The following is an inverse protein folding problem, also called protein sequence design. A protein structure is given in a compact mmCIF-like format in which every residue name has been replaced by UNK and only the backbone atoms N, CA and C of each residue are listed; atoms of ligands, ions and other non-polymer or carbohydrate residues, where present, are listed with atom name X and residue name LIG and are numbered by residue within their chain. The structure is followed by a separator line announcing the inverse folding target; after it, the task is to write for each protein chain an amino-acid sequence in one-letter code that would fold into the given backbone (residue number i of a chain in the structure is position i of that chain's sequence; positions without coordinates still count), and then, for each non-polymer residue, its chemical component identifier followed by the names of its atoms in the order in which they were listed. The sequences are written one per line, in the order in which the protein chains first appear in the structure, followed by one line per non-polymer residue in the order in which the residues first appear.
data_IF_128227563855
#
_entry.id   IF_128227563855
#
_cell.length_a   1.000
_cell.length_b   1.000
_cell.length_c   1.000
_cell.angle_alpha   90.00
_cell.angle_beta   90.00
_cell.angle_gamma   90.00
#
_symmetry.space_group_name_H-M   'P 1'
#
loop_
_entity.id
_entity.type
_entity.pdbx_description
1 polymer ?
#
# COMPACT_ATOMS: atom_id res chain seq x y z
N UNK A 1 -24.14 -69.84 -22.59
CA UNK A 1 -23.49 -69.27 -23.02
C UNK A 1 -22.98 -68.38 -22.17
N UNK A 2 -21.64 -68.72 -21.80
CA UNK A 2 -21.12 -67.48 -20.62
C UNK A 2 -20.36 -66.03 -21.37
N UNK A 3 -21.27 -65.22 -21.19
CA UNK A 3 -20.67 -63.63 -21.67
C UNK A 3 -19.93 -63.23 -21.10
N UNK A 4 -17.96 -63.72 -21.19
CA UNK A 4 -16.85 -63.14 -20.18
C UNK A 4 -16.81 -61.75 -21.32
N UNK A 5 -17.60 -60.78 -20.61
CA UNK A 5 -17.08 -59.28 -20.59
C UNK A 5 -15.51 -59.04 -20.21
N UNK A 6 -14.55 -58.86 -21.03
CA UNK A 6 -13.67 -58.94 -20.76
C UNK A 6 -13.28 -57.41 -19.75
N UNK A 7 -12.49 -57.45 -18.65
CA UNK A 7 -12.72 -55.95 -17.86
C UNK A 7 -11.72 -55.88 -18.07
N UNK A 8 -10.99 -54.55 -18.96
CA UNK A 8 -10.14 -54.01 -19.29
C UNK A 8 -10.00 -52.85 -17.79
N UNK A 9 -8.74 -53.66 -17.22
CA UNK A 9 -8.18 -52.85 -16.09
C UNK A 9 -7.60 -51.62 -16.63
N UNK A 10 -7.00 -50.53 -15.83
CA UNK A 10 -6.53 -49.56 -15.97
C UNK A 10 -5.40 -49.99 -15.85
N UNK A 11 -4.46 -49.37 -16.64
CA UNK A 11 -3.04 -49.20 -17.29
C UNK A 11 -2.13 -48.63 -16.49
N UNK A 12 -0.81 -48.92 -15.50
CA UNK A 12 -0.05 -47.37 -14.85
C UNK A 12 0.22 -46.88 -16.06
N UNK A 13 0.59 -46.63 -17.28
CA UNK A 13 0.52 -45.81 -18.31
C UNK A 13 -0.77 -45.06 -18.80
N UNK A 14 -1.68 -45.34 -18.44
CA UNK A 14 -2.77 -44.06 -18.27
C UNK A 14 -2.93 -43.43 -17.41
N UNK A 15 -2.46 -43.76 -16.07
CA UNK A 15 -2.53 -43.19 -14.92
C UNK A 15 -1.52 -41.72 -15.11
N UNK A 16 -0.18 -42.36 -15.85
CA UNK A 16 1.00 -41.28 -15.83
C UNK A 16 0.16 -40.09 -17.16
N UNK A 17 -0.04 -40.44 -17.98
CA UNK A 17 -0.66 -39.11 -18.92
C UNK A 17 -1.55 -38.41 -18.46
N UNK A 18 -2.30 -38.69 -17.28
CA UNK A 18 -3.49 -38.23 -16.63
C UNK A 18 -2.78 -37.60 -15.80
N UNK A 19 -2.00 -37.92 -14.50
CA UNK A 19 -1.30 -36.74 -13.99
C UNK A 19 -0.82 -35.95 -14.26
N UNK A 20 0.20 -36.25 -15.79
CA UNK A 20 1.13 -35.35 -16.35
C UNK A 20 -0.52 -33.86 -16.72
N UNK A 21 -1.04 -34.77 -17.52
CA UNK A 21 -1.96 -33.28 -18.17
C UNK A 21 -2.91 -32.33 -16.82
N UNK A 22 -2.95 -33.12 -15.50
CA UNK A 22 -3.75 -32.40 -14.48
C UNK A 22 -2.52 -31.38 -14.09
N UNK A 23 -1.40 -31.64 -13.81
CA UNK A 23 -0.31 -31.02 -13.44
C UNK A 23 0.16 -29.78 -14.19
N UNK A 24 0.10 -30.00 -15.73
CA UNK A 24 0.37 -28.47 -16.38
C UNK A 24 -0.52 -27.92 -16.49
N UNK A 25 -2.20 -28.58 -16.29
CA UNK A 25 -3.26 -27.22 -15.93
C UNK A 25 -3.21 -26.71 -14.45
N UNK A 26 -3.03 -27.71 -13.58
CA UNK A 26 -2.62 -26.96 -12.30
C UNK A 26 -2.16 -25.83 -12.46
N UNK A 27 -0.69 -25.92 -12.85
CA UNK A 27 0.52 -25.26 -12.68
C UNK A 27 -0.46 -23.68 -13.55
N UNK A 28 -0.77 -23.79 -14.34
CA UNK A 28 -1.70 -22.41 -14.70
C UNK A 28 -2.15 -21.99 -13.90
N UNK A 29 -3.64 -22.67 -13.68
CA UNK A 29 -4.69 -22.29 -12.73
C UNK A 29 -4.17 -21.94 -11.86
N UNK A 30 -3.56 -22.36 -10.64
CA UNK A 30 -3.18 -21.74 -9.31
C UNK A 30 -2.80 -20.56 -9.34
N UNK A 31 -2.09 -20.19 -9.99
CA UNK A 31 -1.38 -18.50 -9.96
C UNK A 31 -2.44 -17.36 -10.30
N UNK A 32 -3.15 -17.85 -11.57
CA UNK A 32 -4.53 -17.29 -11.86
C UNK A 32 -5.65 -17.23 -10.97
N UNK A 33 -6.24 -18.67 -10.43
CA UNK A 33 -7.15 -18.61 -9.26
C UNK A 33 -6.61 -17.94 -8.08
N UNK A 34 -5.70 -18.04 -7.34
CA UNK A 34 -5.10 -17.00 -6.30
C UNK A 34 -5.15 -15.30 -6.40
N UNK A 35 -4.53 -14.59 -7.56
CA UNK A 35 -4.43 -13.56 -8.04
C UNK A 35 -6.27 -12.89 -8.12
N UNK A 36 -7.25 -14.21 -8.82
CA UNK A 36 -8.28 -13.72 -8.86
C UNK A 36 -8.96 -13.22 -7.95
N UNK A 37 -8.98 -13.96 -6.76
CA UNK A 37 -9.60 -14.52 -5.24
C UNK A 37 -8.85 -13.53 -4.09
N UNK A 38 -7.92 -13.20 -4.55
CA UNK A 38 -6.94 -11.97 -3.96
C UNK A 38 -8.14 -10.51 -4.04
N UNK A 39 -7.77 -10.17 -5.29
CA UNK A 39 -9.09 -9.10 -6.16
C UNK A 39 -9.88 -9.49 -5.65
N UNK A 40 -10.88 -10.06 -5.40
CA UNK A 40 -12.31 -10.15 -4.97
C UNK A 40 -11.83 -10.11 -3.33
N UNK A 41 -11.14 -10.50 -2.53
CA UNK A 41 -11.21 -10.10 -1.08
C UNK A 41 -10.92 -9.09 -1.05
N UNK A 42 -10.00 -8.38 -1.76
CA UNK A 42 -9.78 -6.76 -1.56
C UNK A 42 -11.30 -5.85 -1.82
N UNK A 43 -12.17 -6.33 -3.52
CA UNK A 43 -13.18 -5.51 -3.61
C UNK A 43 -14.24 -6.06 -2.28
N UNK A 44 -14.31 -6.78 -1.56
CA UNK A 44 -15.60 -7.33 -0.98
C UNK A 44 -15.06 -6.18 0.36
N UNK A 45 -13.43 -6.63 0.82
CA UNK A 45 -13.26 -5.69 1.79
C UNK A 45 -13.09 -3.92 1.68
N UNK A 46 -13.63 -3.87 0.62
CA UNK A 46 -13.43 -2.36 0.48
C UNK A 46 -15.07 -2.21 0.54
N UNK A 47 -16.11 -2.81 0.16
CA UNK A 47 -17.02 -2.86 0.24
C UNK A 47 -18.00 -3.02 1.73
N UNK A 48 -17.10 -3.97 2.50
CA UNK A 48 -17.34 -4.28 3.53
C UNK A 48 -17.21 -2.90 4.94
N UNK A 49 -15.40 -2.27 4.37
CA UNK A 49 -15.18 -1.18 5.13
C UNK A 49 -16.32 0.46 4.51
N UNK A 50 -16.84 0.46 3.81
CA UNK A 50 -17.85 1.79 3.33
C UNK A 50 -18.34 1.58 4.08
N UNK A 51 -19.72 0.11 4.08
CA UNK A 51 -20.80 -0.58 4.95
C UNK A 51 -20.72 0.25 6.26
N UNK A 52 -19.42 -0.37 6.61
CA UNK A 52 -18.88 -0.16 8.45
C UNK A 52 -18.66 1.18 8.78
N UNK A 53 -18.29 1.74 7.69
CA UNK A 53 -18.24 3.52 7.68
C UNK A 53 -19.11 4.20 7.90
N UNK A 54 -20.33 4.01 7.04
CA UNK A 54 -21.54 4.46 7.15
C UNK A 54 -22.41 4.08 8.10
N UNK A 55 -22.40 2.61 8.79
CA UNK A 55 -22.89 2.19 10.09
C UNK A 55 -22.50 3.11 11.41
N UNK A 56 -20.97 3.55 11.41
CA UNK A 56 -20.49 4.40 12.39
C UNK A 56 -20.60 5.79 12.52
N UNK A 57 -21.29 6.54 11.21
CA UNK A 57 -21.41 6.93 11.19
C UNK A 57 -22.76 7.79 11.59
N UNK A 58 -23.93 6.95 11.38
CA UNK A 58 -24.80 7.22 11.17
C UNK A 58 -25.44 6.84 13.32
N UNK A 59 -24.95 5.95 13.87
CA UNK A 59 -24.39 5.62 15.20
C UNK A 59 -23.94 6.72 15.88
N UNK A 60 -22.58 7.88 15.40
CA UNK A 60 -22.32 9.08 15.70
C UNK A 60 -23.63 10.28 15.90
N UNK A 61 -23.86 10.10 14.52
CA UNK A 61 -25.26 11.37 14.67
C UNK A 61 -26.43 10.72 15.30
N UNK A 62 -26.44 9.83 15.87
CA UNK A 62 -27.71 9.40 16.79
C UNK A 62 -27.43 9.70 18.61
N UNK A 63 -25.88 10.11 18.82
CA UNK A 63 -25.12 9.64 19.97
C UNK A 63 -25.41 11.34 20.31
N UNK A 64 -25.44 11.93 21.78
CA UNK A 64 -25.47 13.47 22.25
C UNK A 64 -24.36 13.64 22.28
N UNK A 65 -23.06 12.52 22.39
CA UNK A 65 -21.71 12.59 22.85
C UNK A 65 -20.94 12.30 21.15
N UNK A 66 -20.06 13.18 21.24
CA UNK A 66 -18.81 12.22 20.28
C UNK A 66 -18.29 11.22 20.74
N UNK A 67 -18.66 10.12 19.93
CA UNK A 67 -18.28 8.71 20.70
C UNK A 67 -16.48 8.97 20.29
N UNK A 68 -15.97 8.28 21.25
CA UNK A 68 -14.15 7.95 21.28
C UNK A 68 -14.29 7.00 20.65
N UNK A 69 -12.99 6.80 20.46
CA UNK A 69 -12.19 5.75 18.75
C UNK A 69 -12.67 4.30 19.60
N UNK A 70 -12.73 3.97 21.06
CA UNK A 70 -12.74 2.69 21.72
C UNK A 70 -14.38 2.12 21.31
N UNK A 71 -15.17 3.29 21.85
CA UNK A 71 -16.71 2.98 21.34
C UNK A 71 -17.01 2.48 20.14
N UNK A 72 -16.19 3.29 19.11
CA UNK A 72 -16.39 3.46 17.79
C UNK A 72 -15.95 1.84 17.47
N UNK A 73 -14.55 1.22 18.06
CA UNK A 73 -14.51 -0.01 17.64
C UNK A 73 -15.06 -1.25 18.06
N UNK A 74 -15.65 -0.80 19.70
CA UNK A 74 -16.59 -1.71 20.28
C UNK A 74 -17.99 -2.11 19.19
N UNK A 75 -18.62 -1.00 18.56
CA UNK A 75 -19.92 -1.21 17.81
C UNK A 75 -19.39 -1.86 16.37
N UNK A 76 -17.70 -1.27 15.74
CA UNK A 76 -17.83 -2.40 14.77
C UNK A 76 -17.56 -3.46 15.13
N UNK A 77 -16.66 -3.84 16.41
CA UNK A 77 -16.73 -5.28 16.57
C UNK A 77 -17.71 -6.13 16.91
N UNK A 78 -19.07 -5.41 16.96
CA UNK A 78 -20.20 -6.22 17.29
C UNK A 78 -20.86 -6.20 15.61
N UNK A 79 -20.67 -5.66 14.91
CA UNK A 79 -21.55 -5.33 13.72
C UNK A 79 -21.27 -6.70 12.88
N UNK A 80 -20.54 -7.49 13.19
CA UNK A 80 -20.31 -8.87 12.48
C UNK A 80 -20.00 -8.82 11.27
N UNK A 81 -19.47 -7.36 10.61
CA UNK A 81 -18.74 -7.15 9.50
C UNK A 81 -16.99 -7.20 9.29
N UNK A 82 -16.95 -8.30 8.99
CA UNK A 82 -15.15 -8.97 8.95
C UNK A 82 -14.50 -8.92 7.77
N UNK A 83 -13.35 -8.44 7.34
CA UNK A 83 -12.55 -9.11 6.16
C UNK A 83 -12.81 -10.46 5.87
N UNK A 84 -12.73 -10.84 4.32
CA UNK A 84 -12.86 -11.45 4.04
C UNK A 84 -11.75 -12.82 3.99
N UNK A 85 -10.34 -12.42 4.25
CA UNK A 85 -9.10 -12.59 4.77
C UNK A 85 -9.13 -12.70 6.24
N UNK A 86 -9.93 -12.37 7.03
CA UNK A 86 -9.98 -12.84 8.52
C UNK A 86 -9.28 -11.82 9.46
N UNK A 87 -8.65 -11.02 8.96
CA UNK A 87 -8.02 -9.38 9.67
C UNK A 87 -9.62 -8.85 10.50
N UNK A 88 -9.33 -8.08 11.29
CA UNK A 88 -9.84 -7.38 12.32
C UNK A 88 -9.81 -5.84 11.29
N UNK A 89 -11.02 -5.16 11.51
CA UNK A 89 -10.83 -3.62 11.21
C UNK A 89 -10.69 -2.95 12.20
N UNK A 90 -10.08 -2.03 11.96
CA UNK A 90 -9.10 -0.93 13.05
C UNK A 90 -10.00 0.51 12.77
N UNK A 91 -10.54 1.38 14.05
CA UNK A 91 -11.19 2.59 13.30
C UNK A 91 -10.23 3.87 13.99
N UNK A 92 -9.94 4.46 13.23
CA UNK A 92 -9.48 6.04 13.69
C UNK A 92 -10.59 6.77 13.10
N UNK A 93 -10.79 7.69 14.58
CA UNK A 93 -11.52 9.41 14.41
C UNK A 93 -10.83 10.27 14.36
N UNK A 94 -10.84 11.34 13.83
CA UNK A 94 -10.33 12.57 13.95
C UNK A 94 -11.43 13.84 13.75
N UNK A 95 -10.81 14.97 13.89
CA UNK A 95 -11.58 16.04 13.81
C UNK A 95 -12.14 16.63 15.07
N UNK A 96 -12.11 18.29 15.38
CA UNK A 96 -12.82 18.53 16.27
C UNK A 96 -13.86 19.08 16.00
N UNK A 97 -14.05 19.86 14.51
CA UNK A 97 -15.32 20.15 14.24
C UNK A 97 -15.92 19.49 13.15
N UNK A 98 -15.37 18.38 12.11
CA UNK A 98 -16.12 17.42 11.16
C UNK A 98 -14.73 16.10 11.52
N UNK A 99 -16.03 15.17 12.13
CA UNK A 99 -15.67 13.95 12.88
C UNK A 99 -15.32 13.24 11.62
N UNK A 100 -14.05 12.69 10.94
CA UNK A 100 -14.00 12.11 9.58
C UNK A 100 -13.55 10.36 11.01
N UNK A 101 -14.46 9.48 10.01
CA UNK A 101 -14.19 7.97 10.96
C UNK A 101 -13.52 7.37 9.88
N UNK A 102 -12.24 6.54 10.08
CA UNK A 102 -12.02 5.64 8.97
C UNK A 102 -11.91 4.46 9.15
N UNK A 103 -12.71 2.95 8.52
CA UNK A 103 -12.45 2.11 8.79
C UNK A 103 -11.00 1.25 7.84
N UNK A 104 -10.23 0.80 9.31
CA UNK A 104 -9.10 0.40 8.61
C UNK A 104 -8.19 -0.93 7.81
N UNK A 105 -8.32 -2.10 7.39
CA UNK A 105 -8.03 -3.53 7.31
C UNK A 105 -6.68 -3.32 7.07
N UNK A 106 -5.89 -4.46 7.60
CA UNK A 106 -4.33 -4.72 7.46
C UNK A 106 -3.77 -5.08 6.13
N UNK A 107 -5.04 -5.31 5.74
CA UNK A 107 -4.50 -6.25 4.42
C UNK A 107 -5.07 -5.65 3.14
N UNK A 108 -6.21 -4.50 3.23
CA UNK A 108 -7.16 -4.13 2.09
C UNK A 108 -7.27 -2.68 2.26
N UNK A 109 -6.90 -2.15 3.35
CA UNK A 109 -7.26 -0.92 3.10
C UNK A 109 -5.79 -0.35 2.23
N UNK A 110 -5.96 -0.35 1.50
CA UNK A 110 -4.75 -0.01 0.28
C UNK A 110 -5.34 1.45 -0.14
N UNK A 111 -4.72 2.66 1.02
CA UNK A 111 -4.11 3.91 0.33
C UNK A 111 -3.54 3.85 -1.01
N UNK A 112 -3.26 4.88 -1.87
CA UNK A 112 -2.48 4.91 -3.11
C UNK A 112 -0.78 4.48 -2.71
N UNK A 113 0.02 4.82 -1.73
CA UNK A 113 1.18 4.72 -1.07
C UNK A 113 1.01 2.83 -0.34
N UNK A 114 -0.19 2.73 0.02
CA UNK A 114 -0.19 1.07 0.30
C UNK A 114 -0.03 0.03 -0.89
N UNK A 115 -1.05 0.43 -2.02
CA UNK A 115 -0.96 0.12 -3.52
C UNK A 115 0.52 -0.15 -3.82
N UNK A 116 1.42 1.03 -3.81
CA UNK A 116 2.50 1.02 -3.93
C UNK A 116 3.69 0.11 -3.63
N UNK A 117 3.51 0.35 -2.30
CA UNK A 117 4.51 -0.43 -1.36
C UNK A 117 4.13 -1.74 -1.73
N UNK A 118 3.04 -2.86 -2.01
CA UNK A 118 2.49 -3.43 -2.01
C UNK A 118 3.37 -4.27 -3.32
N UNK A 119 3.02 -3.41 -4.48
CA UNK A 119 3.28 -4.03 -5.81
C UNK A 119 4.53 -3.59 -6.23
N UNK A 120 5.41 -2.81 -5.31
CA UNK A 120 6.83 -2.76 -5.75
C UNK A 120 7.30 -3.55 -4.38
N UNK A 121 6.73 -4.22 -3.40
CA UNK A 121 7.51 -5.33 -2.51
C UNK A 121 7.66 -6.61 -3.46
N UNK A 122 6.35 -7.38 -4.25
CA UNK A 122 6.42 -7.99 -5.05
C UNK A 122 7.11 -7.54 -5.93
N UNK A 123 7.58 -6.71 -6.88
CA UNK A 123 8.90 -6.45 -7.71
C UNK A 123 10.26 -6.89 -7.10
N UNK A 124 10.59 -6.17 -5.52
CA UNK A 124 11.45 -6.56 -5.10
C UNK A 124 11.83 -8.31 -4.98
N UNK A 125 10.63 -8.57 -4.40
CA UNK A 125 10.35 -10.39 -4.54
C UNK A 125 10.96 -11.23 -5.50
N UNK A 126 10.68 -10.83 -6.93
CA UNK A 126 10.62 -11.23 -8.28
C UNK A 126 11.93 -10.82 -8.55
N UNK A 127 12.91 -9.67 -7.87
CA UNK A 127 14.22 -9.21 -8.79
C UNK A 127 15.21 -9.27 -7.55
N UNK A 128 15.19 -9.99 -6.94
CA UNK A 128 16.48 -9.75 -6.14
C UNK A 128 17.60 -9.38 -6.07
N UNK A 129 18.33 -9.30 -6.86
CA UNK A 129 19.51 -8.50 -6.97
C UNK A 129 19.31 -6.75 -8.09
N UNK A 130 18.40 -6.75 -8.41
CA UNK A 130 18.51 -5.55 -9.52
C UNK A 130 18.27 -4.45 -7.91
N UNK A 131 19.15 -3.43 -8.43
CA UNK A 131 19.04 -1.81 -7.77
C UNK A 131 17.89 -1.58 -7.71
N UNK A 132 17.72 -0.08 -7.02
CA UNK A 132 16.50 0.84 -6.64
C UNK A 132 16.91 1.38 -7.77
N UNK A 133 17.01 1.90 -8.66
CA UNK A 133 17.12 2.13 -9.58
C UNK A 133 16.53 1.74 -10.76
N UNK A 134 16.76 0.55 -11.54
CA UNK A 134 16.58 -0.50 -11.53
C UNK A 134 15.07 -0.83 -11.67
N UNK A 135 14.92 -1.20 -10.25
CA UNK A 135 13.27 -1.58 -9.85
C UNK A 135 12.21 -0.22 -10.02
N UNK A 136 12.84 0.70 -9.57
CA UNK A 136 11.80 1.88 -10.14
C UNK A 136 11.28 1.74 -11.68
N UNK A 137 12.75 2.03 -12.15
CA UNK A 137 12.10 2.36 -13.61
C UNK A 137 11.53 1.24 -14.12
N UNK A 138 11.57 0.12 -13.88
CA UNK A 138 10.65 -0.97 -14.23
C UNK A 138 9.03 -0.73 -13.86
N UNK A 139 9.32 -0.76 -12.44
CA UNK A 139 7.89 -0.12 -12.04
C UNK A 139 7.05 1.02 -12.57
N UNK A 140 7.74 2.22 -13.00
CA UNK A 140 7.09 3.31 -13.37
C UNK A 140 6.66 2.81 -14.96
N UNK A 141 7.88 2.32 -15.75
CA UNK A 141 7.07 1.60 -17.41
C UNK A 141 6.07 0.82 -16.99
N UNK A 142 5.81 -0.29 -15.83
CA UNK A 142 4.84 -0.99 -15.54
C UNK A 142 3.57 -0.46 -15.39
N UNK A 143 3.34 1.07 -15.10
CA UNK A 143 1.97 2.12 -14.40
C UNK A 143 2.15 2.63 -15.69
N UNK A 144 2.39 2.59 -16.76
CA UNK A 144 2.35 3.80 -17.76
C UNK A 144 3.05 5.08 -17.64
N UNK A 145 3.93 4.71 -17.80
CA UNK A 145 4.77 6.05 -17.48
C UNK A 145 4.75 6.79 -16.69
N UNK A 146 3.94 6.51 -15.65
CA UNK A 146 3.41 8.05 -14.55
C UNK A 146 3.80 7.12 -13.10
N UNK A 147 3.82 7.99 -12.46
CA UNK A 147 3.78 8.03 -10.68
C UNK A 147 2.46 8.34 -10.48
N UNK A 148 1.71 7.73 -9.41
CA UNK A 148 0.99 8.26 -8.85
C UNK A 148 0.67 10.06 -8.05
N UNK A 149 -0.34 10.55 -7.93
CA UNK A 149 0.29 11.92 -7.18
C UNK A 149 -0.66 11.84 -5.79
N UNK A 150 -0.08 12.42 -5.03
CA UNK A 150 -0.81 13.04 -3.48
C UNK A 150 -0.45 14.75 -4.17
N UNK A 151 -2.18 15.03 -4.01
CA UNK A 151 -2.00 16.36 -4.25
C UNK A 151 -2.48 17.27 -2.71
N UNK A 152 -1.61 17.93 -2.67
CA UNK A 152 -2.00 18.77 -1.13
C UNK A 152 -2.13 20.25 -1.28
N UNK A 153 -2.99 20.77 -0.88
CA UNK A 153 -3.29 22.61 -1.13
C UNK A 153 -3.19 22.89 -2.16
N UNK A 154 -3.41 22.22 -3.56
CA UNK A 154 -3.96 22.33 -4.73
C UNK A 154 -2.42 22.00 -5.56
N UNK A 155 -1.22 21.86 -4.89
CA UNK A 155 0.19 21.31 -5.50
C UNK A 155 0.34 19.95 -5.36
N UNK A 156 0.75 19.51 -6.75
CA UNK A 156 1.26 17.94 -7.16
C UNK A 156 2.76 17.45 -6.52
N UNK A 157 2.34 16.69 -6.03
CA UNK A 157 3.30 15.64 -5.45
C UNK A 157 3.50 14.22 -6.03
N UNK A 158 4.62 13.64 -6.49
CA UNK A 158 4.53 12.18 -7.28
C UNK A 158 4.53 10.91 -5.83
N UNK A 159 3.93 10.33 -5.55
CA UNK A 159 4.56 9.22 -4.67
C UNK A 159 5.31 8.42 -5.45
N UNK A 160 6.47 8.04 -4.76
CA UNK A 160 7.52 6.94 -5.26
C UNK A 160 7.78 5.95 -4.56
N UNK A 161 8.43 4.56 -4.09
CA UNK A 161 8.85 4.00 -3.79
C UNK A 161 10.31 3.91 -3.28
N UNK A 162 10.97 4.07 -2.51
CA UNK A 162 12.26 3.78 -2.36
C UNK A 162 12.57 2.50 -1.34
N UNK A 163 13.86 1.81 -2.00
CA UNK A 163 14.66 0.50 -1.15
C UNK A 163 16.17 0.77 -0.51
N UNK A 164 16.68 0.33 0.50
CA UNK A 164 17.71 0.83 0.11
C UNK A 164 18.35 -1.09 -0.02
N UNK A 165 19.39 -0.73 -0.35
CA UNK A 165 20.17 -3.04 -1.54
C UNK A 165 20.97 -3.16 0.51
N UNK A 166 21.12 -2.08 1.02
CA UNK A 166 21.65 -2.70 2.51
C UNK A 166 20.66 -2.85 3.41
N UNK A 167 19.49 -2.86 3.09
CA UNK A 167 18.41 -3.23 4.34
C UNK A 167 18.23 -4.87 4.34
N UNK A 168 18.76 -5.59 5.32
CA UNK A 168 18.50 -6.77 5.41
C UNK A 168 16.60 -7.11 5.65
N UNK A 169 15.88 -6.39 5.80
CA UNK A 169 14.30 -6.39 5.32
C UNK A 169 13.83 -6.41 4.00
N UNK A 170 14.69 -5.23 3.71
CA UNK A 170 14.12 -5.33 2.17
C UNK A 170 12.49 -4.58 1.62
N UNK A 171 12.19 -3.65 2.83
CA UNK A 171 11.26 -3.15 2.66
C UNK A 171 11.06 -1.70 2.18
N UNK A 172 10.00 -1.62 1.30
CA UNK A 172 10.01 -0.47 0.49
C UNK A 172 9.39 0.83 1.40
N UNK A 173 10.09 1.92 1.26
CA UNK A 173 9.27 3.38 2.02
C UNK A 173 9.08 4.14 0.90
N UNK A 174 7.84 4.88 0.98
CA UNK A 174 6.88 5.40 0.04
C UNK A 174 7.25 6.95 0.39
N UNK A 175 7.45 7.96 -0.25
CA UNK A 175 7.30 8.92 0.36
C UNK A 175 6.59 9.83 -1.02
N UNK A 176 6.68 11.46 -0.54
CA UNK A 176 6.04 12.08 -2.27
C UNK A 176 7.05 13.41 -2.50
N UNK A 177 7.54 13.66 -3.56
CA UNK A 177 8.19 14.96 -3.76
C UNK A 177 7.85 15.40 -5.30
N UNK A 178 8.00 16.41 -5.16
CA UNK A 178 7.95 17.61 -5.96
C UNK A 178 8.09 17.17 -7.65
N UNK A 179 7.97 17.28 -8.71
CA UNK A 179 7.98 16.86 -10.32
C UNK A 179 9.66 17.13 -10.38
N UNK A 180 10.17 16.32 -10.62
CA UNK A 180 11.60 16.13 -11.54
C UNK A 180 10.96 15.01 -12.60
N UNK A 181 10.85 15.33 -14.26
CA UNK A 181 10.59 15.00 -14.84
C UNK A 181 11.48 13.87 -15.18
N UNK A 182 11.51 12.70 -15.40
CA UNK A 182 12.57 11.53 -15.98
C UNK A 182 14.24 11.94 -16.84
N UNK A 183 13.96 13.39 -17.20
CA UNK A 183 14.98 13.72 -18.24
C UNK A 183 16.49 14.68 -17.72
N UNK A 184 15.93 14.76 -16.11
CA UNK A 184 17.03 15.35 -15.16
C UNK A 184 17.90 14.95 -14.32
N UNK A 185 17.82 13.34 -14.47
CA UNK A 185 18.35 12.50 -13.76
C UNK A 185 19.70 12.75 -13.46
N UNK A 186 20.68 13.75 -13.79
CA UNK A 186 21.49 13.70 -13.01
C UNK A 186 21.99 14.72 -12.02
N UNK A 187 21.75 15.09 -10.78
CA UNK A 187 21.77 15.29 -9.76
C UNK A 187 21.59 14.78 -8.74
N UNK A 188 22.44 15.27 -7.41
CA UNK A 188 21.45 15.45 -5.93
C UNK A 188 20.11 15.43 -5.25
N UNK A 189 19.28 15.95 -6.08
CA UNK A 189 17.57 16.12 -5.37
C UNK A 189 16.75 15.31 -5.80
N UNK A 190 17.21 14.19 -6.21
CA UNK A 190 16.07 13.01 -6.89
C UNK A 190 15.45 12.46 -5.64
N UNK A 191 16.38 12.57 -4.64
CA UNK A 191 15.40 11.60 -3.20
C UNK A 191 15.19 12.98 -2.43
N UNK A 192 15.15 13.92 -2.74
CA UNK A 192 14.32 15.04 -1.45
C UNK A 192 12.72 14.83 -1.40
N UNK A 193 12.42 13.86 -0.27
CA UNK A 193 10.60 13.60 0.26
C UNK A 193 10.40 15.09 0.63
N UNK A 194 9.31 15.63 0.19
CA UNK A 194 8.36 16.09 1.52
C UNK A 194 7.49 15.85 2.04
N UNK A 195 7.08 14.88 1.61
CA UNK A 195 6.45 13.83 2.30
C UNK A 195 6.60 12.65 2.65
N UNK A 196 6.42 11.52 3.44
CA UNK A 196 7.04 10.61 4.30
C UNK A 196 5.75 9.70 4.27
N UNK A 197 5.13 8.07 3.82
CA UNK A 197 4.08 7.26 4.22
C UNK A 197 4.86 6.22 5.13
N UNK A 198 4.13 6.25 6.68
CA UNK A 198 4.27 5.67 7.42
C UNK A 198 3.06 4.34 7.02
N UNK A 199 3.56 3.07 6.72
CA UNK A 199 2.48 2.39 6.41
C UNK A 199 1.85 1.74 7.61
N UNK A 200 3.10 1.37 8.99
CA UNK A 200 2.22 1.13 9.84
C UNK A 200 1.02 2.14 10.64
N UNK A 201 1.48 2.94 10.41
CA UNK A 201 -0.04 4.14 11.03
C UNK A 201 -0.85 4.96 9.96
N UNK A 202 -0.80 4.20 8.62
CA UNK A 202 -1.07 4.94 7.42
C UNK A 202 -1.26 6.28 7.20
N UNK A 203 -0.31 6.70 7.19
CA UNK A 203 -0.41 8.00 7.44
C UNK A 203 1.12 8.66 6.82
N UNK A 204 0.25 10.03 6.10
CA UNK A 204 1.47 11.09 5.46
C UNK A 204 2.46 11.67 6.75
N UNK A 205 3.49 12.13 6.77
CA UNK A 205 4.29 12.78 7.53
C UNK A 205 4.57 13.73 6.42
N UNK A 206 4.95 14.92 7.35
CA UNK A 206 5.16 15.87 6.47
C UNK A 206 6.87 16.95 7.09
N UNK A 207 7.31 16.77 6.10
CA UNK A 207 9.02 17.42 7.09
C UNK A 207 8.63 18.85 6.93
N UNK A 208 9.34 19.55 8.61
CA UNK A 208 9.21 20.64 8.66
C UNK A 208 10.25 21.69 8.56
N UNK A 209 10.08 22.83 7.94
CA UNK A 209 11.07 24.28 7.71
C UNK A 209 11.07 24.53 9.14
N UNK A 210 11.67 24.43 10.31
CA UNK A 210 11.86 25.29 11.58
C UNK A 210 13.09 25.88 11.73
N UNK A 211 13.27 26.56 10.45
CA UNK A 211 14.63 27.28 10.82
C UNK A 211 15.09 28.19 9.97
N UNK A 212 14.56 28.53 9.04
CA UNK A 212 14.58 29.58 7.93
C UNK A 212 15.53 29.01 7.22
N UNK A 213 16.09 27.97 7.29
CA UNK A 213 17.30 27.28 6.27
C UNK A 213 16.77 27.29 4.77
N UNK A 214 15.35 27.38 4.42
CA UNK A 214 15.09 27.20 3.20
C UNK A 214 14.70 25.17 3.05
N UNK A 215 14.92 24.66 4.19
CA UNK A 215 14.61 23.00 4.04
C UNK A 215 13.50 22.88 4.24
N UNK A 216 12.72 22.53 3.19
CA UNK A 216 11.59 21.96 2.71
C UNK A 216 11.17 20.26 2.75
N UNK A 217 12.69 20.03 2.80
CA UNK A 217 12.73 18.56 1.77
C UNK A 217 13.70 17.71 2.47
N UNK A 218 13.72 16.31 2.43
CA UNK A 218 14.61 15.75 3.51
C UNK A 218 15.41 14.53 2.08
N UNK A 219 16.50 14.19 2.08
CA UNK A 219 17.36 13.18 1.13
C UNK A 219 16.50 11.85 2.21
N UNK A 220 16.17 10.75 1.28
CA UNK A 220 15.81 9.73 1.14
C UNK A 220 17.06 8.54 0.94
N UNK A 221 18.01 8.92 0.20
CA UNK A 221 18.59 8.52 -0.84
C UNK A 221 20.06 7.75 0.20
N UNK A 222 20.78 6.63 0.21
CA UNK A 222 21.94 6.42 0.95
C UNK A 222 21.39 5.91 2.41
N UNK A 223 20.52 6.50 3.19
CA UNK A 223 19.73 5.96 4.74
C UNK A 223 18.90 4.35 4.28
N UNK A 224 19.22 3.96 5.26
CA UNK A 224 17.80 2.43 5.55
C UNK A 224 17.13 3.51 6.19
N UNK A 225 16.10 2.26 5.47
CA UNK A 225 14.63 2.80 5.94
C UNK A 225 14.21 3.06 7.61
N UNK A 226 15.14 1.88 8.15
CA UNK A 226 14.78 2.20 9.59
C UNK A 226 15.88 3.70 10.24
N UNK A 227 16.79 3.68 9.36
CA UNK A 227 17.11 5.24 9.76
C UNK A 227 16.41 6.19 9.50
N UNK A 228 15.57 5.97 8.60
CA UNK A 228 14.24 7.41 7.89
C UNK A 228 13.25 7.54 8.80
N UNK A 229 12.79 6.44 9.29
CA UNK A 229 11.68 6.09 10.17
C UNK A 229 11.83 6.80 11.85
N UNK A 230 13.19 6.48 12.00
CA UNK A 230 13.83 7.24 13.28
C UNK A 230 14.09 8.64 13.31
N UNK A 231 14.05 8.61 12.26
CA UNK A 231 14.00 10.60 12.02
C UNK A 231 12.43 10.97 11.60
N UNK A 232 11.48 10.33 11.17
CA UNK A 232 10.37 10.41 11.39
C UNK A 232 9.68 10.81 12.26
N UNK A 233 10.17 9.79 13.34
CA UNK A 233 9.33 10.09 14.71
C UNK A 233 10.27 10.76 15.79
N UNK A 234 11.29 11.08 14.92
CA UNK A 234 12.92 11.82 15.79
C UNK A 234 12.51 13.27 15.67
N UNK A 235 13.12 13.69 16.87
CA UNK A 235 13.69 15.36 16.95
C UNK A 235 15.01 15.75 17.00
N UNK A 236 15.43 17.41 15.80
CA UNK A 236 16.48 17.33 15.93
C UNK A 236 17.15 17.61 17.16
N UNK A 237 18.47 17.08 17.21
CA UNK A 237 18.92 16.78 18.74
C UNK A 237 19.79 18.44 19.33
N UNK A 238 20.06 19.95 18.18
CA UNK A 238 20.00 21.33 18.24
C UNK A 238 19.08 22.12 18.66
N UNK A 239 17.63 21.61 18.23
CA UNK A 239 16.34 22.92 18.59
C UNK A 239 15.71 21.62 19.09
N UNK A 240 15.36 20.47 19.72
CA UNK A 240 14.33 19.80 20.21
C UNK A 240 13.16 19.66 19.23
N UNK A 241 12.63 20.03 18.60
CA UNK A 241 12.19 20.31 17.63
C UNK A 241 12.04 19.05 16.34
N UNK A 242 11.09 18.71 16.14
CA UNK A 242 10.40 16.98 15.17
C UNK A 242 10.67 17.40 14.20
N UNK A 243 11.83 16.66 13.03
CA UNK A 243 11.48 16.89 11.51
C UNK A 243 10.60 16.47 11.20
N UNK A 244 10.02 15.84 11.11
CA UNK A 244 8.34 15.59 10.27
C UNK A 244 7.34 15.51 11.43
N UNK A 245 6.41 16.22 10.85
CA UNK A 245 4.94 15.66 11.73
C UNK A 245 3.85 15.21 11.05
N UNK A 246 3.20 14.26 12.03
CA UNK A 246 1.69 14.26 11.11
C UNK A 246 1.28 14.79 10.12
N UNK A 247 0.64 14.67 9.31
CA UNK A 247 -0.06 15.68 8.01
C UNK A 247 -1.32 15.66 8.28
N UNK A 248 -1.80 16.62 8.58
CA UNK A 248 -3.26 17.00 9.03
C UNK A 248 -4.11 17.81 8.38
N UNK A 249 -3.78 18.39 7.22
CA UNK A 249 -4.91 19.25 6.49
C UNK A 249 -5.33 18.21 5.52
N UNK A 250 -6.44 18.31 4.78
CA UNK A 250 -6.78 18.04 3.43
C UNK A 250 -5.81 17.18 2.36
N UNK A 251 -5.58 16.41 1.93
CA UNK A 251 -5.08 15.95 0.47
C UNK A 251 -6.04 15.11 -0.22
N UNK A 252 -5.73 14.71 -1.70
CA UNK A 252 -6.27 13.76 -1.79
C UNK A 252 -5.13 12.74 -2.60
N UNK A 253 -5.01 11.38 -2.96
CA UNK A 253 -4.08 10.47 -3.70
C UNK A 253 -5.40 10.28 -4.83
N UNK A 254 -4.55 10.57 -5.46
CA UNK A 254 -4.71 10.26 -7.28
C UNK A 254 -3.80 9.20 -8.17
N UNK A 255 -4.74 8.30 -8.39
CA UNK A 255 -3.69 7.07 -9.35
C UNK A 255 -2.82 8.03 -10.62
N UNK A 256 -1.69 6.94 -10.79
CA UNK A 256 -1.00 7.40 -11.69
C UNK A 256 -1.97 7.30 -13.24
N UNK A 257 -1.81 8.14 -14.02
CA UNK A 257 -2.44 8.54 -15.05
C UNK A 257 -1.38 8.41 -16.43
N UNK A 258 -1.45 7.54 -17.20
CA UNK A 258 -0.80 7.02 -18.47
C UNK A 258 -0.76 8.69 -18.77
N UNK A 259 0.02 8.47 -19.72
CA UNK A 259 0.30 9.75 -20.67
C UNK A 259 -0.69 9.28 -22.06
N UNK A 260 -1.21 9.72 -22.35
CA UNK A 260 -2.38 9.57 -23.56
C UNK A 260 -0.72 9.92 -24.78
N UNK A 261 -0.77 8.64 -25.66
CA UNK A 261 0.10 8.04 -26.37
C UNK A 261 0.43 10.09 -27.35
N UNK A 262 1.53 9.98 -27.43
CA UNK A 262 1.88 10.78 -28.89
C UNK A 262 1.96 9.92 -29.69
#
# INVERSE_FOLDING_TARGET
MKNCRERRGFTLAELLVVIAIIGVLAAIAIPVFSAATRRAEEAACLSNRTSLAHQLIYEQMGSDAVLTRNELQEIADESGIKCPSGEVYKITASGEGNLQITVNCRLHSQTIPQQVTDAYQDLLNKNPKETNDDLRKTFYEQNGNAWPILRVDGTDYYIQPYYNTGDTNRRPLIYATLAVPECELKGKWQWAARFIYEPDEQRWYQCMNWAGTGQDSWAVGGSTVEQILERVHGNNPNTGRPYFTPYTGSYEELPATPSEGN
#
